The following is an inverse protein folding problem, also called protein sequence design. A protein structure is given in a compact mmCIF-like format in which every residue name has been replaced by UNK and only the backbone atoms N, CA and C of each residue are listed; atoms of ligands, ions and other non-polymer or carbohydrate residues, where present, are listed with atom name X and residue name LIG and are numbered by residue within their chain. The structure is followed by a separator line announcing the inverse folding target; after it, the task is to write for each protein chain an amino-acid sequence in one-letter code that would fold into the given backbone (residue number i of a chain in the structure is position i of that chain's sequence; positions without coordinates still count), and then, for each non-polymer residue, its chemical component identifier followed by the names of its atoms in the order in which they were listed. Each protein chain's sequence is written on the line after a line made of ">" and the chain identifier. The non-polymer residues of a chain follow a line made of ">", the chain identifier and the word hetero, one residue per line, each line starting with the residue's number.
data_IF_976637423768
#
_entry.id   IF_976637423768
#
_cell.length_a   1.000
_cell.length_b   1.000
_cell.length_c   1.000
_cell.angle_alpha   90.00
_cell.angle_beta   90.00
_cell.angle_gamma   90.00
#
_symmetry.space_group_name_H-M   'P 1'
#
loop_
_entity.id
_entity.type
_entity.pdbx_description
1 polymer ?
#
# COMPACT_ATOMS: atom_id res chain seq x y z
N UNK A 1 -2.24 16.38 0.81
CA UNK A 1 -2.43 15.91 -1.10
C UNK A 1 -3.08 14.68 -0.29
N UNK A 2 -4.32 14.15 -1.61
CA UNK A 2 -5.19 12.77 -1.34
C UNK A 2 -4.36 11.84 -1.56
N UNK A 3 -4.74 10.59 -1.26
CA UNK A 3 -3.89 9.29 -1.66
C UNK A 3 -4.26 9.00 -3.18
N UNK A 4 -3.66 8.67 -4.19
CA UNK A 4 -4.00 7.97 -5.22
C UNK A 4 -5.10 6.17 -5.12
N UNK A 5 -5.84 6.49 -5.88
CA UNK A 5 -6.41 4.88 -5.86
C UNK A 5 -5.80 3.88 -5.82
N UNK A 6 -4.53 3.70 -6.42
CA UNK A 6 -3.86 2.61 -6.09
C UNK A 6 -3.18 2.71 -4.71
N UNK A 7 -2.54 3.88 -4.64
CA UNK A 7 -2.19 3.99 -2.94
C UNK A 7 -3.38 2.98 -1.98
N UNK A 8 -4.52 4.40 -1.76
CA UNK A 8 -5.42 3.65 -1.18
C UNK A 8 -5.67 1.85 -1.16
N UNK A 9 -5.95 1.57 -2.03
CA UNK A 9 -5.67 -0.13 -2.59
C UNK A 9 -4.78 -0.31 -1.82
N UNK A 10 -3.51 -0.19 -2.08
CA UNK A 10 -2.29 -0.73 -1.33
C UNK A 10 -2.58 -1.01 0.14
N UNK A 11 -3.16 0.29 0.68
CA UNK A 11 -3.13 0.42 2.30
C UNK A 11 -4.19 -0.58 2.82
N UNK A 12 -5.37 -0.11 2.22
CA UNK A 12 -6.75 -0.92 2.46
C UNK A 12 -6.23 -3.14 2.23
N UNK A 13 -5.21 -3.09 1.86
CA UNK A 13 -5.46 -4.59 1.08
C UNK A 13 -4.04 -4.78 2.40
N UNK A 14 -3.07 -4.09 2.37
CA UNK A 14 -2.39 -4.81 3.90
C UNK A 14 -2.85 -4.30 4.86
N UNK A 15 -3.67 -3.36 5.33
CA UNK A 15 -4.59 -3.49 6.63
C UNK A 15 -5.60 -4.74 6.65
N UNK A 16 -5.99 -4.97 5.86
CA UNK A 16 -7.02 -6.51 5.94
C UNK A 16 -6.31 -7.38 6.79
N UNK A 17 -4.46 -7.80 6.40
CA UNK A 17 -4.13 -8.63 6.66
C UNK A 17 -4.08 -8.39 8.92
N UNK A 18 -3.96 -7.45 9.30
CA UNK A 18 -4.16 -7.18 10.59
C UNK A 18 -5.54 -7.49 11.52
N UNK A 19 -6.27 -8.41 10.16
CA UNK A 19 -7.49 -8.42 11.12
C UNK A 19 -8.57 -7.91 11.56
N UNK A 20 -8.38 -6.40 10.62
CA UNK A 20 -9.22 -4.80 10.60
C UNK A 20 -10.01 -4.84 9.29
N UNK A 21 -10.86 -6.08 9.64
CA UNK A 21 -11.93 -5.99 8.34
C UNK A 21 -13.06 -5.66 8.59
N UNK A 22 -12.98 -4.16 9.62
CA UNK A 22 -13.60 -3.19 9.58
C UNK A 22 -13.81 -1.95 9.67
N UNK A 23 -12.50 -1.71 9.87
CA UNK A 23 -11.83 -0.45 9.85
C UNK A 23 -12.36 0.26 8.22
N UNK A 24 -13.25 1.18 8.33
CA UNK A 24 -13.93 2.06 7.04
C UNK A 24 -12.61 3.37 7.11
N UNK A 25 -11.21 2.90 6.16
CA UNK A 25 -10.55 3.46 5.46
C UNK A 25 -10.78 4.86 5.09
N UNK A 26 -11.58 5.72 5.75
CA UNK A 26 -11.89 7.07 5.15
C UNK A 26 -10.89 7.34 4.67
N UNK A 27 -10.74 8.12 2.51
CA UNK A 27 -9.64 8.68 2.53
C UNK A 27 -9.28 10.10 3.34
N UNK A 28 -10.05 10.72 3.90
CA UNK A 28 -9.92 12.12 4.67
C UNK A 28 -8.77 11.68 5.93
N UNK A 29 -8.79 10.29 6.47
CA UNK A 29 -7.88 10.02 7.19
C UNK A 29 -6.43 10.09 6.88
N UNK A 30 -6.16 9.90 5.74
CA UNK A 30 -4.62 9.85 5.21
C UNK A 30 -4.47 11.31 4.25
N UNK A 31 -3.45 11.39 4.50
CA UNK A 31 -2.84 12.62 3.29
C UNK A 31 -1.39 12.09 2.97
N UNK A 32 -1.23 11.87 1.48
CA UNK A 32 0.34 11.59 1.17
C UNK A 32 1.09 12.87 1.45
N UNK A 33 2.09 13.00 2.57
CA UNK A 33 3.01 14.10 2.73
C UNK A 33 4.32 14.38 1.35
N UNK A 34 4.76 13.17 0.33
CA UNK A 34 5.61 13.13 -0.31
C UNK A 34 5.20 11.65 -1.65
N UNK A 35 5.84 11.82 -2.41
CA UNK A 35 5.79 10.49 -3.32
C UNK A 35 6.87 10.44 -4.34
N UNK A 36 7.69 9.53 -4.51
CA UNK A 36 8.56 9.10 -5.20
C UNK A 36 8.27 8.19 -6.34
N UNK A 37 8.24 8.16 -7.58
CA UNK A 37 8.06 7.27 -8.49
C UNK A 37 9.63 6.59 -9.42
N UNK A 38 9.84 5.47 -8.99
CA UNK A 38 10.89 4.68 -10.08
C UNK A 38 10.84 4.21 -11.26
N UNK A 39 11.65 3.36 -11.87
CA UNK A 39 11.44 2.36 -12.50
C UNK A 39 10.89 1.48 -12.05
N UNK A 40 11.33 0.80 -10.68
CA UNK A 40 10.40 -0.18 -10.18
C UNK A 40 9.35 -0.33 -9.33
N UNK A 41 8.86 1.21 -9.26
CA UNK A 41 7.49 1.43 -8.09
C UNK A 41 7.30 2.73 -8.16
N UNK A 42 6.56 2.78 -6.82
CA UNK A 42 6.35 3.84 -6.10
C UNK A 42 6.88 3.57 -4.22
N UNK A 43 6.95 5.17 -3.85
CA UNK A 43 7.20 4.94 -2.66
C UNK A 43 6.13 6.46 -2.47
N UNK A 44 5.47 6.42 -1.38
CA UNK A 44 4.93 7.57 -0.97
C UNK A 44 4.75 7.56 0.74
N UNK A 45 5.26 8.79 1.34
CA UNK A 45 4.83 9.18 2.41
C UNK A 45 3.84 9.29 2.81
N UNK A 46 3.09 8.90 4.06
CA UNK A 46 1.74 9.44 4.63
C UNK A 46 1.00 9.46 6.11
N UNK A 47 0.76 10.48 6.14
CA UNK A 47 0.23 10.91 7.22
C UNK A 47 -1.20 10.84 7.75
N UNK A 48 -0.82 9.94 8.98
CA UNK A 48 -2.55 9.58 9.38
C UNK A 48 -2.96 10.79 10.27
N UNK A 49 -3.87 11.26 10.53
CA UNK A 49 -4.55 11.98 10.87
C UNK A 49 -5.32 11.27 12.60
N UNK A 50 -5.18 10.05 12.54
CA UNK A 50 -5.64 9.32 13.68
C UNK A 50 -4.90 8.28 14.29
N UNK A 51 -4.28 8.25 15.44
CA UNK A 51 -3.14 7.41 15.66
C UNK A 51 -3.59 6.46 16.03
N UNK A 52 -4.52 5.70 16.55
CA UNK A 52 -5.59 5.02 16.53
C UNK A 52 -5.51 3.59 15.83
N UNK A 53 -5.69 4.45 14.53
CA UNK A 53 -5.57 3.43 12.99
C UNK A 53 -4.03 2.84 12.95
N UNK A 54 -2.95 3.53 13.45
CA UNK A 54 -1.88 3.20 13.11
C UNK A 54 -1.32 2.25 14.35
N UNK A 55 -1.39 1.89 15.52
CA UNK A 55 -1.54 1.08 16.67
C UNK A 55 -1.62 -0.18 15.95
N UNK A 56 -2.02 -0.83 15.08
CA UNK A 56 -1.92 -1.88 14.29
C UNK A 56 -1.05 -2.32 13.78
N UNK A 57 -0.10 -1.06 13.12
CA UNK A 57 0.82 -1.22 12.34
C UNK A 57 1.91 -1.87 13.13
N UNK A 58 1.93 -2.83 13.95
CA UNK A 58 3.20 -2.84 15.03
C UNK A 58 4.34 -3.60 14.20
N UNK A 59 4.22 -3.94 13.19
CA UNK A 59 5.26 -4.27 12.05
C UNK A 59 4.84 -4.28 10.45
N UNK A 60 6.36 -4.23 9.88
CA UNK A 60 5.85 -3.76 8.26
C UNK A 60 4.64 -5.02 8.04
N UNK A 61 3.99 -4.33 6.90
CA UNK A 61 3.18 -5.56 6.43
C UNK A 61 3.30 -5.58 4.98
N UNK A 62 3.28 -6.77 4.46
CA UNK A 62 3.58 -6.77 2.58
C UNK A 62 2.71 -7.85 2.42
N UNK A 63 1.65 -7.46 0.88
CA UNK A 63 1.11 -8.14 0.56
C UNK A 63 1.79 -8.53 -0.72
N UNK A 64 1.88 -9.51 -1.00
CA UNK A 64 1.95 -9.59 -2.88
C UNK A 64 0.38 -9.83 -3.76
N UNK A 65 1.04 -9.26 -4.93
CA UNK A 65 0.17 -9.40 -6.28
C UNK A 65 0.44 -9.75 -7.25
N UNK A 66 -0.54 -9.81 -8.31
CA UNK A 66 -0.11 -10.40 -9.52
C UNK A 66 -0.41 -9.33 -10.67
N UNK A 67 -0.07 -9.05 -12.11
CA UNK A 67 -1.20 -8.36 -12.69
C UNK A 67 -0.26 -8.56 -14.50
N UNK A 68 -1.46 -8.59 -15.23
CA UNK A 68 -0.82 -9.33 -16.77
C UNK A 68 0.40 -8.30 -17.38
N UNK A 69 0.35 -7.39 -17.26
CA UNK A 69 1.50 -6.31 -17.26
C UNK A 69 2.70 -6.68 -16.28
N UNK A 70 2.55 -7.26 -15.35
CA UNK A 70 3.49 -7.30 -14.27
C UNK A 70 3.56 -9.13 -14.47
N UNK A 71 4.35 -9.61 -15.14
CA UNK A 71 4.40 -11.11 -15.54
C UNK A 71 5.43 -11.71 -13.98
N UNK A 72 6.01 -10.76 -13.46
CA UNK A 72 6.40 -11.48 -12.38
C UNK A 72 6.08 -11.31 -10.81
N UNK A 73 4.93 -10.45 -10.99
CA UNK A 73 4.14 -9.90 -10.23
C UNK A 73 4.88 -8.40 -8.95
N UNK A 74 4.56 -8.82 -7.98
CA UNK A 74 5.00 -7.28 -7.12
C UNK A 74 4.80 -7.52 -5.75
N UNK A 75 4.58 -6.38 -4.64
CA UNK A 75 4.56 -6.37 -3.68
C UNK A 75 3.74 -5.02 -3.36
N UNK A 76 3.07 -4.59 -2.43
CA UNK A 76 3.10 -3.73 -1.59
C UNK A 76 3.54 -4.04 -0.19
N UNK A 77 4.14 -2.53 0.60
CA UNK A 77 4.82 -2.98 1.53
C UNK A 77 4.49 -1.70 2.10
N UNK A 78 3.95 -1.91 3.69
CA UNK A 78 3.88 -0.41 4.55
C UNK A 78 4.49 -0.78 6.11
N UNK A 79 5.01 0.07 6.22
CA UNK A 79 5.46 0.38 7.81
C UNK A 79 5.47 1.89 8.49
N UNK A 80 5.23 1.47 9.88
CA UNK A 80 5.30 3.27 10.82
C UNK A 80 7.16 3.83 10.59
N UNK A 81 7.28 5.11 9.96
CA UNK A 81 8.44 5.89 10.44
C UNK A 81 8.42 6.26 11.37
N UNK A 82 6.85 6.59 11.59
CA UNK A 82 6.72 7.48 13.08
C UNK A 82 5.25 7.59 14.06
N UNK A 83 4.95 7.75 14.70
CA UNK A 83 3.47 7.71 15.45
C UNK A 83 2.69 8.46 14.24
N UNK A 84 2.83 8.96 13.67
CA UNK A 84 1.95 9.57 12.21
C UNK A 84 1.92 9.51 11.05
N UNK A 85 3.35 9.04 10.92
CA UNK A 85 3.32 8.80 9.63
C UNK A 85 3.56 7.29 9.08
N UNK A 86 3.25 6.90 8.14
CA UNK A 86 3.20 5.34 6.99
C UNK A 86 4.34 6.10 6.31
N UNK A 87 5.00 4.76 5.76
CA UNK A 87 5.80 4.74 4.64
C UNK A 87 5.04 3.41 3.94
N UNK A 88 4.15 3.87 2.42
CA UNK A 88 3.76 2.82 1.66
C UNK A 88 4.58 2.49 0.62
N UNK A 89 5.09 1.66 0.02
CA UNK A 89 5.79 1.17 -0.99
C UNK A 89 5.13 0.03 -2.26
N UNK A 90 4.87 0.53 -3.38
CA UNK A 90 4.57 -0.73 -4.24
C UNK A 90 5.94 -1.05 -5.46
N UNK A 91 6.45 -2.29 -5.49
CA UNK A 91 7.43 -2.66 -5.76
C UNK A 91 7.00 -3.69 -7.10
N UNK A 92 7.48 -3.92 -8.25
CA UNK A 92 7.45 -4.93 -9.40
C UNK A 92 8.79 -5.63 -9.38
N UNK A 93 8.54 -6.70 -9.44
CA UNK A 93 9.64 -7.71 -8.91
C UNK A 93 10.60 -7.94 -10.81
N UNK A 94 11.86 -7.48 -10.36
CA UNK A 94 12.75 -7.39 -11.13
C UNK A 94 12.60 -7.18 -12.33
N UNK A 95 11.53 -5.78 -12.65
CA UNK A 95 10.98 -5.19 -13.96
C UNK A 95 10.37 -3.96 -13.63
N UNK A 96 10.82 -3.29 -14.93
CA UNK A 96 9.22 -1.63 -14.68
C UNK A 96 8.40 -2.08 -14.51
N UNK A 97 8.14 -0.79 -13.13
CA UNK A 97 6.27 -0.51 -12.84
C UNK A 97 5.60 -0.17 -14.24
N UNK A 98 4.39 -0.94 -14.77
CA UNK A 98 3.80 -0.45 -15.80
C UNK A 98 2.86 0.55 -15.68
N UNK A 99 2.56 1.70 -15.92
CA UNK A 99 1.24 2.24 -16.26
C UNK A 99 0.36 1.76 -16.49
N UNK A 100 -0.39 0.58 -16.58
CA UNK A 100 -1.05 -0.08 -16.69
C UNK A 100 -1.86 -0.53 -15.45
N UNK A 101 -1.28 -0.46 -14.34
CA UNK A 101 -1.22 -1.01 -13.50
C UNK A 101 -2.13 0.26 -12.31
N UNK A 102 -3.61 -0.60 -12.30
CA UNK A 102 -4.78 0.25 -11.72
C UNK A 102 -5.22 -0.98 -10.50
N UNK A 103 -6.06 -0.36 -9.10
CA UNK A 103 -7.09 -1.15 -8.52
C UNK A 103 -7.42 -2.36 -8.99
N UNK A 104 -8.29 -2.17 -9.56
CA UNK A 104 -9.21 -2.99 -10.46
C UNK A 104 -8.62 -4.03 -11.34
N UNK A 105 -6.74 -4.16 -12.36
CA UNK A 105 -6.41 -4.70 -12.40
C UNK A 105 -5.60 -5.53 -11.37
N UNK A 106 -5.79 -5.78 -10.48
CA UNK A 106 -4.55 -6.22 -9.18
C UNK A 106 -5.43 -7.59 -9.10
N UNK A 107 -4.85 -8.29 -8.61
CA UNK A 107 -4.85 -9.54 -7.76
C UNK A 107 -4.33 -9.64 -6.94
N UNK A 108 -4.74 -9.84 -5.61
CA UNK A 108 -3.86 -9.80 -4.51
C UNK A 108 -3.32 -11.42 -4.12
N UNK A 109 -2.72 -11.55 -3.54
CA UNK A 109 -2.29 -13.41 -3.18
C UNK A 109 -2.39 -13.29 -1.83
N UNK A 110 -3.14 -13.65 -1.26
CA UNK A 110 -3.14 -14.34 -0.24
C UNK A 110 -2.26 -15.13 0.52
N UNK A 111 -1.46 -15.18 1.77
CA UNK A 111 -1.02 -16.41 2.18
C UNK A 111 -2.07 -16.90 2.73
N UNK A 112 -2.50 -17.94 2.84
CA UNK A 112 -3.02 -19.16 3.43
C UNK A 112 -2.51 -19.08 4.89
N UNK A 113 -3.19 -19.08 6.22
CA UNK A 113 -1.98 -19.61 7.08
C UNK A 113 -1.83 -21.10 7.23
#
# INVERSE_FOLDING_TARGET
>A
MLLSPLEMFALEKLLEQTGTSGLELSPSHFSALGREFTAAGFYTLIKCHEQHELMLLGKELSVAFTHHALKRGGYFICWLEDNFTLCLEGVANHQDWSSEVSPESLAILWRQP
#
